data_IF_215388491046
#
_entry.id   IF_215388491046
#
_cell.length_a   1.000
_cell.length_b   1.000
_cell.length_c   1.000
_cell.angle_alpha   90.00
_cell.angle_beta   90.00
_cell.angle_gamma   90.00
#
_symmetry.space_group_name_H-M   'P 1'
#
loop_
_entity.id
_entity.type
_entity.pdbx_description
1 polymer ?
#
# COMPACT_ATOMS: atom_id res chain seq x y z
N UNK A 1 -9.13 -12.96 -14.38
CA UNK A 1 -8.57 -11.53 -14.91
C UNK A 1 -9.32 -11.09 -13.46
N UNK A 2 -8.89 -10.52 -12.29
CA UNK A 2 -8.86 -9.30 -11.59
C UNK A 2 -9.53 -7.93 -12.01
N UNK A 3 -10.91 -7.75 -11.46
CA UNK A 3 -11.20 -6.65 -11.99
C UNK A 3 -11.02 -5.16 -11.38
N UNK A 4 -10.57 -4.13 -11.67
CA UNK A 4 -10.35 -2.73 -11.81
C UNK A 4 -10.83 -2.85 -10.24
N UNK A 5 -12.04 -2.55 -10.31
CA UNK A 5 -12.46 -2.50 -8.01
C UNK A 5 -11.72 -3.54 -7.39
N UNK A 6 -11.59 -4.74 -7.80
CA UNK A 6 -10.94 -5.83 -6.21
C UNK A 6 -9.22 -5.27 -6.38
N UNK A 7 -8.82 -4.05 -6.74
CA UNK A 7 -8.00 -3.48 -7.17
C UNK A 7 -7.65 -1.79 -6.92
N UNK A 8 -8.95 -1.42 -6.37
CA UNK A 8 -8.98 -0.17 -5.84
C UNK A 8 -8.32 0.20 -4.66
N UNK A 9 -8.17 1.56 -4.41
CA UNK A 9 -7.71 1.47 -2.55
C UNK A 9 -8.66 1.13 -1.73
N UNK A 10 -9.96 1.80 -1.99
CA UNK A 10 -10.90 1.26 -1.19
C UNK A 10 -11.26 -0.47 -0.57
N UNK A 11 -11.26 -0.92 -1.70
CA UNK A 11 -11.32 -2.55 -2.13
C UNK A 11 -10.51 -3.16 -0.83
N UNK A 12 -8.77 -2.89 -1.14
CA UNK A 12 -7.78 -3.39 0.07
C UNK A 12 -8.34 -3.04 1.71
N UNK A 13 -8.58 -1.33 1.32
CA UNK A 13 -8.75 -1.13 2.70
C UNK A 13 -10.05 -2.07 3.35
N UNK A 14 -11.13 -1.93 2.79
CA UNK A 14 -12.06 -2.65 3.38
C UNK A 14 -11.55 -4.33 3.69
N UNK A 15 -11.14 -4.61 2.87
CA UNK A 15 -10.46 -6.04 2.87
C UNK A 15 -9.59 -6.33 3.77
N UNK A 16 -8.28 -5.51 4.48
CA UNK A 16 -7.34 -5.86 5.36
C UNK A 16 -7.46 -4.81 7.14
N UNK A 17 -8.29 -3.49 6.26
CA UNK A 17 -8.54 -3.29 7.86
C UNK A 17 -10.02 -3.47 8.41
N UNK A 18 -10.75 -3.68 7.34
CA UNK A 18 -12.28 -4.23 7.53
C UNK A 18 -13.21 -2.88 8.78
N UNK A 19 -12.91 -1.91 8.18
CA UNK A 19 -14.02 -1.33 9.12
C UNK A 19 -15.28 -1.18 9.27
N UNK A 20 -15.49 -1.41 10.53
CA UNK A 20 -16.65 -1.23 10.99
C UNK A 20 -17.55 0.59 10.72
N UNK A 21 -18.86 0.86 10.51
CA UNK A 21 -19.73 2.23 10.88
C UNK A 21 -19.43 3.10 12.24
N UNK A 22 -19.14 2.60 13.29
CA UNK A 22 -18.29 2.81 14.35
C UNK A 22 -16.78 3.53 14.44
N UNK A 23 -15.92 2.93 13.41
CA UNK A 23 -14.65 2.84 12.98
C UNK A 23 -13.78 3.44 11.65
N UNK A 24 -14.30 5.31 11.83
CA UNK A 24 -13.66 6.17 11.17
C UNK A 24 -12.33 5.61 10.32
N UNK A 25 -12.43 5.12 9.17
CA UNK A 25 -10.98 5.18 8.52
C UNK A 25 -10.59 6.59 8.00
N UNK A 26 -8.81 6.46 8.29
CA UNK A 26 -8.49 7.92 7.98
C UNK A 26 -6.52 7.59 7.16
N UNK A 27 -7.01 8.79 6.56
CA UNK A 27 -5.27 8.81 5.43
C UNK A 27 -4.46 9.64 6.87
N UNK A 28 -3.59 8.83 7.14
CA UNK A 28 -1.66 9.66 8.01
C UNK A 28 -1.14 10.54 7.83
N UNK A 29 -0.83 9.10 6.35
CA UNK A 29 0.06 9.44 5.26
C UNK A 29 -0.11 9.32 3.96
N UNK A 30 0.18 10.56 3.65
CA UNK A 30 0.52 10.22 2.20
C UNK A 30 1.69 10.61 1.01
N UNK A 31 2.38 10.07 0.64
CA UNK A 31 4.06 10.18 -0.21
C UNK A 31 4.24 9.93 -1.11
N UNK A 32 5.41 9.95 -1.90
CA UNK A 32 6.10 8.66 -2.50
C UNK A 32 7.20 8.13 -1.96
N UNK A 33 7.24 6.72 -2.68
CA UNK A 33 8.80 5.92 -2.22
C UNK A 33 9.96 6.60 -2.49
N UNK A 34 11.35 6.52 -1.61
CA UNK A 34 12.70 7.14 -2.12
C UNK A 34 13.36 6.97 -3.33
N UNK A 35 13.07 5.35 -3.37
CA UNK A 35 12.96 4.71 -4.94
C UNK A 35 12.30 4.56 -5.71
N UNK A 36 11.93 4.82 -7.02
CA UNK A 36 10.99 4.68 -8.07
C UNK A 36 9.91 5.61 -8.23
N UNK A 37 9.61 6.50 -6.78
CA UNK A 37 9.03 7.63 -7.10
C UNK A 37 7.36 7.11 -6.64
N UNK A 38 7.01 6.06 -6.17
CA UNK A 38 5.77 5.79 -6.57
C UNK A 38 4.39 6.48 -5.25
N UNK A 39 3.56 6.88 -5.55
CA UNK A 39 2.38 6.88 -4.27
C UNK A 39 2.42 5.71 -3.42
N UNK A 40 2.31 6.36 -2.35
CA UNK A 40 1.81 5.13 -1.06
C UNK A 40 0.66 6.14 -0.15
N UNK A 41 0.24 5.35 0.63
CA UNK A 41 -0.75 5.74 1.91
C UNK A 41 -0.18 5.16 2.90
N UNK A 42 -0.31 5.65 4.27
CA UNK A 42 -0.89 4.75 5.03
C UNK A 42 -2.20 5.27 5.83
N UNK A 43 -2.76 4.17 5.61
CA UNK A 43 -4.65 3.92 6.50
C UNK A 43 -4.37 3.44 7.51
N UNK A 44 -5.34 4.04 8.34
CA UNK A 44 -5.67 3.90 9.71
C UNK A 44 -6.92 3.26 10.29
N UNK A 45 -7.29 3.18 10.90
CA UNK A 45 -8.43 2.58 11.77
C UNK A 45 -8.74 2.55 13.10
N UNK A 46 -9.57 2.93 14.41
CA UNK A 46 -9.35 2.93 15.38
C UNK A 46 -10.34 2.89 16.04
N UNK A 47 -10.24 1.59 17.09
CA UNK A 47 -11.20 0.35 17.70
C UNK A 47 -10.99 1.01 19.08
N UNK A 48 -11.81 0.46 19.88
CA UNK A 48 -12.37 0.04 21.04
C UNK A 48 -10.68 -0.95 21.76
N UNK A 49 -10.69 -1.86 20.61
CA UNK A 49 -9.29 -2.26 21.22
C UNK A 49 -7.62 -1.62 20.50
N UNK A 50 -7.82 -1.10 19.92
CA UNK A 50 -6.81 -0.34 19.48
C UNK A 50 -6.37 0.04 18.03
N UNK A 51 -5.30 1.12 17.79
CA UNK A 51 -5.63 1.54 16.11
C UNK A 51 -4.51 0.57 15.57
N UNK A 52 -4.68 0.72 14.38
CA UNK A 52 -4.59 -0.55 13.03
C UNK A 52 -3.89 0.52 12.13
N UNK A 53 -2.87 0.24 10.68
CA UNK A 53 -2.63 0.65 10.18
C UNK A 53 -1.50 -0.25 8.78
N UNK A 54 -2.29 0.17 8.07
CA UNK A 54 -1.93 -0.04 6.77
C UNK A 54 -0.95 0.70 5.38
N UNK A 55 0.31 0.62 5.00
CA UNK A 55 0.49 0.80 4.06
C UNK A 55 -0.02 0.09 3.07
N UNK A 56 -0.30 1.25 1.29
CA UNK A 56 -1.15 0.82 0.14
C UNK A 56 0.00 1.45 -0.78
N UNK A 57 0.20 0.63 -1.36
CA UNK A 57 1.53 1.20 -2.60
C UNK A 57 0.35 1.29 -3.82
N UNK A 58 0.71 2.39 -5.07
CA UNK A 58 0.29 2.49 -6.13
C UNK A 58 1.30 1.91 -7.14
N UNK A 59 1.00 0.89 -7.53
CA UNK A 59 1.97 -0.20 -8.88
C UNK A 59 1.89 0.46 -10.15
N UNK A 60 2.90 -0.01 -11.02
CA UNK A 60 2.64 1.13 -12.77
C UNK A 60 1.66 0.54 -13.16
N UNK A 61 1.01 -0.42 -12.94
CA UNK A 61 -0.27 -1.25 -14.07
C UNK A 61 -1.49 -0.41 -13.38
N UNK A 62 -1.38 0.77 -12.27
CA UNK A 62 -2.64 1.70 -11.88
C UNK A 62 -3.13 0.34 -10.74
N UNK A 63 -2.89 -0.53 -10.25
CA UNK A 63 -3.55 -0.97 -9.33
C UNK A 63 -2.59 -0.90 -8.06
N UNK A 64 -3.73 -1.06 -6.68
CA UNK A 64 -3.07 -0.88 -5.34
C UNK A 64 -2.94 -2.06 -4.56
N UNK A 65 -1.59 -2.50 -4.20
CA UNK A 65 -1.09 -3.48 -3.42
C UNK A 65 -0.46 -3.17 -1.95
N UNK A 66 -0.82 -3.75 -0.63
CA UNK A 66 0.03 -3.70 0.47
C UNK A 66 1.22 -4.50 0.56
N UNK A 67 1.77 -4.58 -0.31
CA UNK A 67 3.62 -4.20 -0.87
C UNK A 67 4.17 -3.58 -1.36
N UNK A 68 5.04 -3.15 -1.50
CA UNK A 68 5.91 -1.92 -2.47
C UNK A 68 6.50 -2.89 -3.63
N UNK A 69 6.33 -1.57 -4.59
CA UNK A 69 6.69 -1.96 -6.10
C UNK A 69 7.58 -3.21 -6.40
N UNK A 70 8.14 -4.03 -7.12
CA UNK A 70 9.17 -4.72 -6.74
C UNK A 70 10.37 -3.83 -7.30
N UNK A 71 10.64 -2.91 -8.15
CA UNK A 71 11.54 -1.73 -8.95
C UNK A 71 11.94 -1.39 -7.15
N UNK A 72 11.14 -1.33 -6.67
CA UNK A 72 11.81 -0.44 -4.98
C UNK A 72 12.61 -1.28 -3.97
N UNK A 73 12.64 -2.62 -4.58
CA UNK A 73 13.77 -3.36 -3.34
C UNK A 73 15.42 -3.17 -4.09
N UNK A 74 15.87 -2.44 -2.95
CA UNK A 74 17.35 -1.96 -3.27
C UNK A 74 17.76 -3.48 -3.73
N UNK A 75 18.78 -3.39 -4.74
CA UNK A 75 19.31 -4.27 -5.46
C UNK A 75 20.55 -5.12 -4.58
N UNK A 76 20.14 -5.48 -3.23
CA UNK A 76 21.14 -6.26 -2.71
C UNK A 76 21.57 -7.75 -3.15
N UNK A 77 20.71 -7.92 -4.65
CA UNK A 77 21.62 -8.76 -4.87
C UNK A 77 22.01 -8.74 -6.53
N UNK A 78 22.18 -7.85 -6.91
CA UNK A 78 22.67 -6.52 -8.14
C UNK A 78 24.22 -6.96 -8.21
N UNK A 79 24.57 -8.40 -8.02
CA UNK A 79 26.19 -8.74 -8.57
C UNK A 79 26.85 -7.55 -9.86
N UNK A 80 27.47 -6.51 -9.57
CA UNK A 80 28.76 -5.93 -10.31
C UNK A 80 28.70 -6.74 -12.00
N UNK A 81 28.00 -6.56 -12.93
CA UNK A 81 28.47 -7.05 -14.06
C UNK A 81 30.08 -6.75 -14.22
N UNK A 82 31.07 -8.22 -13.97
CA UNK A 82 32.35 -7.94 -14.45
C UNK A 82 32.82 -7.49 -15.76
N UNK A 83 33.51 -6.43 -15.30
CA UNK A 83 34.07 -5.83 -16.57
C UNK A 83 34.99 -6.79 -17.88
#
# INVERSE_FOLDING_TARGET
MRTASEQSLRFLVDKWLSPSPAEPVHVTEFSRTRTGGRRYVRVETSSEEGARGLFFFRHDDGCWCVFPPTADTPSLFARPRAA
#
